data_IF_866929866813
#
_entry.id   IF_866929866813
#
_cell.length_a   1.000
_cell.length_b   1.000
_cell.length_c   1.000
_cell.angle_alpha   90.00
_cell.angle_beta   90.00
_cell.angle_gamma   90.00
#
_symmetry.space_group_name_H-M   'P 1'
#
loop_
_entity.id
_entity.type
_entity.pdbx_description
1 polymer ?
#
# COMPACT_ATOMS: atom_id res chain seq x y z
N UNK A 1 -14.45 0.66 -24.45
CA UNK A 1 -15.08 0.86 -23.53
C UNK A 1 -14.25 0.98 -21.62
N UNK A 2 -13.89 2.09 -21.33
CA UNK A 2 -13.42 1.39 -20.08
C UNK A 2 -13.93 1.27 -19.22
N UNK A 3 -13.59 0.11 -18.16
CA UNK A 3 -14.05 -0.27 -16.94
C UNK A 3 -14.19 0.62 -16.21
N UNK A 4 -15.41 0.57 -16.00
CA UNK A 4 -16.24 1.54 -14.70
C UNK A 4 -15.18 1.09 -13.57
N UNK A 5 -15.00 2.39 -13.40
CA UNK A 5 -14.14 2.00 -11.54
C UNK A 5 -15.40 1.71 -10.60
N UNK A 6 -15.75 0.72 -9.87
CA UNK A 6 -16.26 0.38 -9.25
C UNK A 6 -16.09 0.79 -7.82
N UNK A 7 -16.35 2.33 -7.11
CA UNK A 7 -16.76 2.50 -6.12
C UNK A 7 -17.83 2.19 -4.93
N UNK A 8 -17.20 1.66 -3.97
CA UNK A 8 -18.58 1.38 -2.96
C UNK A 8 -18.57 2.37 -2.07
N UNK A 9 -19.65 2.79 -2.12
CA UNK A 9 -20.49 3.95 -1.54
C UNK A 9 -20.69 3.22 0.08
N UNK A 10 -19.89 3.74 1.23
CA UNK A 10 -20.50 2.88 2.80
C UNK A 10 -21.86 3.42 3.23
N UNK A 11 -22.35 4.16 2.57
CA UNK A 11 -23.51 5.23 3.23
C UNK A 11 -23.21 5.61 4.28
N UNK A 12 -21.68 6.56 4.47
CA UNK A 12 -21.78 7.55 5.53
C UNK A 12 -21.59 8.63 4.66
N UNK A 13 -22.23 9.95 5.19
CA UNK A 13 -22.49 10.85 4.59
C UNK A 13 -20.93 12.20 5.09
N UNK A 14 -20.21 11.21 4.85
CA UNK A 14 -18.75 12.21 4.07
C UNK A 14 -18.40 11.24 3.69
N UNK A 15 -18.23 11.28 2.50
CA UNK A 15 -17.20 10.42 1.28
C UNK A 15 -16.07 9.84 1.30
N UNK A 16 -15.96 8.47 2.25
CA UNK A 16 -14.92 8.05 2.23
C UNK A 16 -14.48 6.57 1.36
N UNK A 17 -13.86 6.54 0.30
CA UNK A 17 -13.48 5.52 0.14
C UNK A 17 -12.55 5.05 -0.30
N UNK A 18 -12.71 3.44 0.35
CA UNK A 18 -11.98 2.41 0.60
C UNK A 18 -11.10 2.06 -1.01
N UNK A 19 -9.96 2.46 -1.28
CA UNK A 19 -10.15 1.41 -3.04
C UNK A 19 -9.33 0.27 -2.50
N UNK A 20 -9.29 -0.92 -2.69
CA UNK A 20 -9.09 -1.93 -2.30
C UNK A 20 -8.35 -2.92 -3.35
N UNK A 21 -8.29 -2.35 -4.31
CA UNK A 21 -8.09 -3.54 -5.84
C UNK A 21 -7.17 -2.31 -6.56
N UNK A 22 -7.65 -1.38 -6.52
CA UNK A 22 -6.88 -0.61 -8.00
C UNK A 22 -5.48 0.46 -7.61
N UNK A 23 -4.75 0.38 -7.98
CA UNK A 23 -3.38 1.22 -7.93
C UNK A 23 -3.97 2.36 -9.11
N UNK A 24 -4.66 3.70 -8.82
CA UNK A 24 -5.07 5.16 -9.34
C UNK A 24 -3.50 4.96 -10.14
N UNK A 25 -3.98 4.90 -11.71
CA UNK A 25 -3.11 4.82 -12.75
C UNK A 25 -2.01 6.24 -12.90
N UNK A 26 -2.98 7.53 -12.44
CA UNK A 26 -2.60 8.64 -12.92
C UNK A 26 -1.57 9.05 -11.27
N UNK A 27 -1.74 8.58 -10.60
CA UNK A 27 -0.53 8.45 -9.21
C UNK A 27 1.31 8.47 -9.88
N UNK A 28 1.24 7.28 -10.91
CA UNK A 28 2.24 7.29 -11.67
C UNK A 28 3.09 8.36 -12.24
N UNK A 29 1.99 9.68 -12.69
CA UNK A 29 2.83 10.67 -13.21
C UNK A 29 3.02 11.79 -12.11
N UNK A 30 2.89 11.78 -10.87
CA UNK A 30 2.77 12.68 -9.69
C UNK A 30 3.86 13.45 -9.52
N UNK A 31 4.93 13.10 -9.50
CA UNK A 31 6.05 14.11 -10.14
C UNK A 31 6.12 14.97 -11.20
N UNK A 32 5.05 14.31 -12.05
CA UNK A 32 4.68 15.58 -13.42
C UNK A 32 3.37 16.63 -13.28
N UNK A 33 2.79 15.86 -12.38
CA UNK A 33 1.67 16.41 -12.25
C UNK A 33 1.17 16.62 -10.34
N UNK A 34 2.09 17.10 -9.59
CA UNK A 34 2.00 17.16 -8.31
C UNK A 34 0.42 17.81 -7.92
N UNK A 35 -0.61 18.60 -8.93
CA UNK A 35 -1.80 18.56 -8.72
C UNK A 35 -2.75 17.88 -8.58
N UNK A 36 -2.49 16.59 -9.08
CA UNK A 36 -2.82 15.59 -9.17
C UNK A 36 -3.65 15.13 -7.25
N UNK A 37 -3.05 16.02 -6.41
CA UNK A 37 -3.69 15.46 -5.11
C UNK A 37 -4.14 17.03 -4.36
N UNK A 38 -4.38 17.98 -4.92
CA UNK A 38 -4.31 19.76 -4.60
C UNK A 38 -6.52 19.38 -4.49
N UNK A 39 -6.80 18.45 -5.08
CA UNK A 39 -8.39 18.93 -4.91
C UNK A 39 -8.66 17.84 -3.80
N UNK A 40 -9.94 19.11 -3.16
CA UNK A 40 -10.32 19.19 -2.03
C UNK A 40 -11.19 17.97 -1.52
N UNK A 41 -11.29 17.13 -3.17
CA UNK A 41 -12.49 15.96 -3.25
C UNK A 41 -11.36 14.94 -2.65
N UNK A 42 -10.26 14.87 -2.17
CA UNK A 42 -9.41 13.83 -2.13
C UNK A 42 -8.59 14.43 -0.66
N UNK A 43 -9.41 15.31 0.24
CA UNK A 43 -8.57 15.10 1.21
C UNK A 43 -9.68 14.03 2.06
N UNK A 44 -9.00 13.74 3.05
CA UNK A 44 -9.64 12.44 3.81
C UNK A 44 -9.81 10.68 3.03
N UNK A 45 -9.26 10.94 1.83
CA UNK A 45 -9.17 9.44 0.53
C UNK A 45 -7.97 8.88 0.71
N UNK A 46 -8.26 7.51 0.91
CA UNK A 46 -6.88 6.48 1.28
C UNK A 46 -7.06 6.09 -0.39
N UNK A 47 -5.41 6.45 -1.02
CA UNK A 47 -4.83 5.97 -1.92
C UNK A 47 -3.77 4.92 -1.95
N UNK A 48 -3.79 4.32 -2.80
CA UNK A 48 -2.26 3.13 -2.82
C UNK A 48 -1.27 3.48 -4.14
N UNK A 49 -0.09 3.55 -3.07
CA UNK A 49 1.22 4.22 -3.76
C UNK A 49 2.00 3.29 -3.76
N UNK A 50 2.90 2.68 -4.77
CA UNK A 50 4.19 2.08 -4.55
C UNK A 50 5.16 2.65 -3.77
N UNK A 51 6.17 1.97 -3.00
CA UNK A 51 7.15 2.74 -2.64
C UNK A 51 8.20 3.62 -2.59
N UNK A 52 8.44 3.37 -3.83
CA UNK A 52 9.48 3.97 -5.44
C UNK A 52 8.74 5.40 -5.71
N UNK A 53 7.49 5.77 -5.55
CA UNK A 53 6.82 7.30 -5.68
C UNK A 53 6.85 7.94 -4.54
N UNK A 54 6.83 7.02 -3.05
CA UNK A 54 6.49 7.94 -1.52
C UNK A 54 7.57 9.60 -1.97
N UNK A 55 8.75 9.30 -2.65
CA UNK A 55 9.37 10.79 -2.04
C UNK A 55 9.03 11.49 -3.29
N UNK A 56 8.25 11.15 -4.12
CA UNK A 56 7.83 12.00 -5.01
C UNK A 56 6.49 12.90 -5.14
N UNK A 57 6.08 12.60 -3.49
CA UNK A 57 4.28 13.12 -2.92
C UNK A 57 4.63 14.46 -2.71
N UNK A 58 3.55 15.31 -3.16
CA UNK A 58 4.31 16.44 -3.02
C UNK A 58 4.13 16.65 -1.57
N UNK A 59 4.98 17.87 -1.14
CA UNK A 59 5.23 18.45 0.36
C UNK A 59 4.52 18.97 1.17
N UNK A 60 3.39 19.76 0.50
CA UNK A 60 2.22 20.85 0.90
C UNK A 60 1.28 20.00 1.35
N UNK A 61 1.17 19.07 1.75
CA UNK A 61 0.35 17.85 2.44
C UNK A 61 0.65 17.48 2.99
N UNK A 62 0.14 17.07 4.46
CA UNK A 62 0.34 15.98 5.26
C UNK A 62 -0.47 14.85 5.33
N UNK A 63 0.35 13.68 4.93
CA UNK A 63 0.02 12.40 4.76
C UNK A 63 -0.01 11.21 5.99
N UNK A 64 -1.02 10.53 6.18
CA UNK A 64 -0.82 8.97 7.27
C UNK A 64 -0.53 7.81 5.92
N UNK A 65 0.62 7.60 6.32
CA UNK A 65 1.23 6.46 5.81
C UNK A 65 1.06 5.20 6.02
N UNK A 66 0.13 4.28 5.92
CA UNK A 66 0.20 2.73 6.26
C UNK A 66 1.34 2.02 5.48
N UNK A 67 1.86 2.09 6.13
CA UNK A 67 3.69 1.18 5.50
C UNK A 67 3.58 -0.41 5.16
N UNK A 68 2.95 -1.34 4.45
CA UNK A 68 2.31 -2.67 4.38
C UNK A 68 3.89 -3.31 3.91
N UNK A 69 4.05 -3.95 5.50
CA UNK A 69 5.12 -4.72 5.01
C UNK A 69 5.13 -6.31 4.85
N UNK A 70 5.87 -6.97 3.82
CA UNK A 70 5.35 -8.41 3.51
C UNK A 70 7.20 -8.99 3.86
N UNK A 71 6.95 -10.61 4.31
CA UNK A 71 8.61 -11.40 3.77
C UNK A 71 9.34 -10.86 2.83
N UNK A 72 10.11 -10.84 2.56
CA UNK A 72 11.14 -9.98 1.26
C UNK A 72 10.85 -10.88 0.49
N UNK A 73 11.41 -12.12 1.01
CA UNK A 73 11.28 -13.50 0.10
C UNK A 73 10.56 -13.90 -0.73
N UNK A 74 8.63 -13.38 -0.04
CA UNK A 74 7.57 -13.86 -0.77
C UNK A 74 7.61 -13.07 -1.94
N UNK A 75 8.12 -11.59 -2.04
CA UNK A 75 7.87 -10.69 -2.50
C UNK A 75 8.80 -10.74 -3.98
N UNK A 76 9.79 -11.17 -3.67
CA UNK A 76 11.00 -11.80 -4.44
C UNK A 76 10.24 -13.33 -5.51
N UNK A 77 10.15 -13.95 -4.80
CA UNK A 77 8.88 -15.28 -5.41
C UNK A 77 7.47 -14.20 -5.95
N UNK A 78 6.88 -13.82 -5.90
CA UNK A 78 6.15 -13.37 -6.63
C UNK A 78 6.50 -12.39 -7.41
N UNK A 79 7.40 -11.60 -7.36
CA UNK A 79 8.02 -10.77 -8.66
C UNK A 79 8.66 -12.20 -9.96
N UNK A 80 8.84 -12.44 -9.36
CA UNK A 80 9.53 -14.23 -10.41
C UNK A 80 9.00 -14.63 -11.12
N UNK A 81 7.91 -14.72 -10.15
CA UNK A 81 6.85 -15.74 -11.13
C UNK A 81 5.82 -14.86 -12.08
N UNK A 82 5.86 -13.30 -11.73
CA UNK A 82 5.27 -12.37 -12.83
C UNK A 82 6.27 -12.04 -13.97
N UNK A 83 7.47 -12.39 -14.00
CA UNK A 83 8.42 -11.97 -14.47
C UNK A 83 8.79 -12.79 -15.79
N UNK A 84 8.23 -14.60 -15.17
CA UNK A 84 8.20 -15.91 -15.74
C UNK A 84 6.84 -16.08 -16.57
N UNK A 85 5.57 -15.06 -16.15
CA UNK A 85 4.27 -14.94 -16.94
C UNK A 85 4.40 -14.15 -18.39
N UNK A 86 5.26 -13.27 -18.35
CA UNK A 86 5.62 -11.99 -19.27
C UNK A 86 6.35 -12.70 -20.25
N UNK A 87 7.32 -13.49 -20.08
CA UNK A 87 8.17 -14.00 -21.13
C UNK A 87 9.15 -12.75 -21.63
N UNK A 88 9.42 -12.12 -20.59
CA UNK A 88 10.29 -11.08 -20.62
C UNK A 88 11.75 -11.49 -20.56
N UNK A 89 12.68 -11.94 -21.63
CA UNK A 89 13.87 -12.15 -21.55
C UNK A 89 15.28 -11.21 -20.90
N UNK A 90 14.55 -9.77 -20.32
CA UNK A 90 14.81 -9.26 -19.24
C UNK A 90 15.41 -9.76 -18.35
N UNK A 91 17.13 -9.76 -17.97
CA UNK A 91 18.17 -10.24 -17.60
C UNK A 91 17.67 -10.95 -16.45
N UNK A 92 17.89 -12.41 -15.81
CA UNK A 92 17.33 -13.14 -14.98
C UNK A 92 18.42 -12.47 -14.24
N UNK A 93 17.81 -12.09 -13.35
CA UNK A 93 18.10 -11.50 -11.80
C UNK A 93 18.08 -12.62 -10.70
N UNK A 94 19.46 -13.11 -10.39
CA UNK A 94 19.31 -14.20 -9.29
C UNK A 94 18.24 -13.75 -8.40
N UNK A 95 17.23 -14.77 -7.96
CA UNK A 95 16.20 -14.14 -6.68
C UNK A 95 17.07 -13.60 -5.45
N UNK A 96 18.41 -14.44 -4.87
CA UNK A 96 19.12 -13.47 -3.74
C UNK A 96 19.65 -12.03 -3.77
N UNK A 97 19.37 -11.63 -4.80
CA UNK A 97 19.88 -10.00 -5.83
C UNK A 97 18.58 -9.48 -6.24
N UNK A 98 17.74 -9.70 -6.00
CA UNK A 98 16.36 -9.81 -6.17
C UNK A 98 16.01 -9.28 -4.47
N UNK A 99 16.19 -10.23 -3.59
CA UNK A 99 15.93 -10.06 -2.03
C UNK A 99 16.61 -8.63 -1.63
N UNK A 100 17.89 -8.81 -1.58
CA UNK A 100 18.85 -8.13 -1.55
C UNK A 100 18.38 -6.65 -2.23
N UNK A 101 18.00 -6.56 -2.70
CA UNK A 101 17.51 -4.91 -3.90
C UNK A 101 16.19 -4.57 -2.83
N UNK A 102 15.46 -5.44 -2.63
CA UNK A 102 14.14 -5.22 -2.11
C UNK A 102 14.30 -4.88 -0.80
N UNK A 103 15.74 -5.85 0.14
CA UNK A 103 15.19 -5.31 1.24
C UNK A 103 16.37 -3.92 1.78
N UNK A 104 17.28 -3.48 0.37
CA UNK A 104 17.68 -1.99 0.56
C UNK A 104 16.99 -1.17 0.74
N UNK A 105 16.13 -1.57 -0.73
CA UNK A 105 14.52 -0.15 -1.08
C UNK A 105 13.98 -0.09 0.23
N UNK A 106 13.14 -1.37 0.82
CA UNK A 106 12.80 -1.19 2.36
C UNK A 106 13.34 -0.16 3.16
N UNK A 107 14.33 -0.62 3.67
CA UNK A 107 15.37 0.43 4.88
C UNK A 107 15.30 1.64 4.49
N UNK A 108 15.89 2.09 2.86
CA UNK A 108 15.79 3.56 2.42
C UNK A 108 14.46 4.15 2.72
N UNK A 109 13.79 3.04 2.44
CA UNK A 109 12.29 4.10 2.29
C UNK A 109 11.76 3.98 3.69
N UNK A 110 11.98 3.56 4.73
CA UNK A 110 11.71 3.79 6.20
C UNK A 110 12.78 4.70 6.79
N UNK A 111 13.57 4.65 6.54
CA UNK A 111 14.77 5.53 6.79
C UNK A 111 14.77 7.06 6.01
N UNK A 112 13.64 7.43 5.02
CA UNK A 112 13.51 8.82 4.72
C UNK A 112 12.10 9.06 5.53
N UNK A 113 11.07 7.99 5.13
CA UNK A 113 9.80 8.20 5.96
C UNK A 113 9.87 8.93 7.35
N UNK A 114 10.88 7.95 8.13
CA UNK A 114 11.33 8.69 9.61
C UNK A 114 11.48 10.09 9.40
N UNK A 115 12.39 10.08 8.60
CA UNK A 115 12.74 11.74 8.24
C UNK A 115 11.96 12.63 7.81
N UNK A 116 10.49 12.69 7.41
CA UNK A 116 9.57 13.43 6.45
C UNK A 116 8.28 13.64 7.54
N UNK A 117 9.04 14.99 7.47
CA UNK A 117 7.69 15.98 8.92
C UNK A 117 6.35 15.81 8.46
N UNK A 118 6.43 15.91 6.97
CA UNK A 118 4.83 15.77 6.43
C UNK A 118 4.40 14.49 6.08
N UNK A 119 4.93 13.32 6.58
CA UNK A 119 4.71 12.01 6.22
C UNK A 119 4.17 11.19 7.91
N UNK A 120 3.41 11.26 8.48
CA UNK A 120 3.14 10.01 9.51
C UNK A 120 3.14 9.04 9.63
N UNK A 121 3.78 8.04 9.54
CA UNK A 121 3.88 6.64 9.09
C UNK A 121 3.38 5.41 10.30
N UNK A 122 2.79 4.31 9.60
CA UNK A 122 2.54 3.05 10.58
C UNK A 122 2.96 2.10 9.86
N UNK A 123 4.10 1.51 10.90
CA UNK A 123 4.34 0.11 9.88
C UNK A 123 3.32 -1.35 10.03
N UNK A 124 2.89 -1.39 9.43
CA UNK A 124 2.11 -3.13 9.57
C UNK A 124 2.44 -4.26 8.82
N UNK A 125 2.66 -4.76 9.72
CA UNK A 125 3.26 -6.27 8.97
C UNK A 125 2.00 -7.43 8.29
N UNK A 126 2.22 -7.55 6.84
CA UNK A 126 0.77 -8.17 6.45
C UNK A 126 0.49 -9.57 7.07
N UNK A 127 1.63 -10.30 7.76
CA UNK A 127 1.67 -11.58 7.82
C UNK A 127 0.73 -11.57 9.49
N UNK A 128 1.07 -10.72 10.28
CA UNK A 128 0.20 -10.37 11.68
C UNK A 128 -1.00 -9.79 11.41
N UNK A 129 -1.36 -9.14 10.66
CA UNK A 129 -2.89 -8.61 10.16
C UNK A 129 -3.36 -9.79 9.21
N UNK A 130 -2.88 -11.08 8.56
CA UNK A 130 -3.82 -11.74 8.60
C UNK A 130 -3.86 -13.03 9.74
N UNK A 131 -3.08 -13.25 10.88
CA UNK A 131 -3.11 -14.06 11.70
C UNK A 131 -3.61 -13.72 12.63
N UNK A 132 -3.53 -12.80 12.96
CA UNK A 132 -4.88 -11.66 14.46
C UNK A 132 -4.79 -10.39 13.45
N UNK A 133 -5.64 -10.29 13.19
CA UNK A 133 -6.30 -8.75 12.91
C UNK A 133 -6.83 -8.17 13.19
N UNK A 134 -7.35 -8.50 14.85
CA UNK A 134 -8.12 -7.58 15.68
C UNK A 134 -6.68 -6.57 16.36
N UNK A 135 -5.69 -6.71 16.68
CA UNK A 135 -5.17 -5.72 17.21
C UNK A 135 -4.29 -4.73 16.23
N UNK A 136 -4.48 -5.34 14.88
CA UNK A 136 -3.63 -4.22 13.93
C UNK A 136 -4.73 -3.28 13.03
N UNK A 137 -6.09 -3.98 13.33
CA UNK A 137 -7.42 -3.07 13.38
C UNK A 137 -7.48 -1.92 14.27
N UNK A 138 -7.01 -2.55 15.43
CA UNK A 138 -7.40 -1.06 16.78
C UNK A 138 -6.25 -0.36 16.15
N UNK A 139 -4.73 -0.49 15.87
CA UNK A 139 -3.93 0.18 15.56
C UNK A 139 -4.22 1.34 14.51
N UNK A 140 -4.26 0.64 13.24
CA UNK A 140 -5.31 1.68 12.30
C UNK A 140 -6.15 2.47 12.31
N UNK A 141 -7.48 1.66 13.31
CA UNK A 141 -8.40 2.85 13.87
C UNK A 141 -7.65 3.74 14.82
N UNK A 142 -6.83 4.02 16.15
CA UNK A 142 -5.57 4.79 16.35
C UNK A 142 -5.34 5.64 15.59
N UNK A 143 -4.28 5.15 14.93
CA UNK A 143 -3.79 6.18 13.87
C UNK A 143 -4.49 6.75 12.68
N UNK A 144 -5.80 5.94 12.12
CA UNK A 144 -6.31 6.93 11.31
C UNK A 144 -7.50 7.76 11.73
N UNK A 145 -8.03 7.29 12.85
CA UNK A 145 -9.22 7.99 14.03
C UNK A 145 -10.50 7.99 12.96
N UNK A 146 -11.01 8.52 12.84
CA UNK A 146 -12.70 9.20 12.51
C UNK A 146 -12.36 8.83 11.29
N UNK A 147 -11.48 8.70 10.08
CA UNK A 147 -11.01 8.21 8.82
C UNK A 147 -11.89 7.03 8.58
N UNK A 148 -11.32 6.22 9.93
CA UNK A 148 -11.88 4.54 9.26
C UNK A 148 -13.19 4.42 9.48
N UNK A 149 -13.78 3.31 8.98
CA UNK A 149 -15.25 2.74 9.36
C UNK A 149 -14.65 1.94 10.48
N UNK A 150 -15.40 1.68 11.96
CA UNK A 150 -15.86 0.30 12.53
C UNK A 150 -14.61 -0.87 12.80
N UNK A 151 -13.73 -1.05 13.67
CA UNK A 151 -13.01 -1.97 13.53
C UNK A 151 -13.29 -3.00 13.24
N UNK A 152 -14.65 -3.74 13.28
CA UNK A 152 -15.09 -4.86 13.30
C UNK A 152 -15.85 -4.77 11.64
N UNK A 153 -15.90 -3.89 10.81
CA UNK A 153 -15.81 -3.74 9.50
C UNK A 153 -14.60 -4.05 8.75
N UNK A 154 -13.27 -3.25 9.39
CA UNK A 154 -12.09 -3.89 9.00
C UNK A 154 -12.02 -5.18 8.99
N UNK A 155 -12.14 -5.88 9.93
CA UNK A 155 -12.09 -7.39 10.22
C UNK A 155 -12.38 -8.63 9.20
N UNK A 156 -13.53 -8.31 8.95
CA UNK A 156 -14.50 -8.80 7.57
C UNK A 156 -14.06 -8.18 6.24
N UNK A 157 -13.13 -7.36 5.87
CA UNK A 157 -13.03 -7.04 4.82
C UNK A 157 -11.27 -7.81 4.66
N UNK A 158 -11.16 -8.77 5.41
CA UNK A 158 -9.77 -9.81 5.07
C UNK A 158 -9.93 -10.49 4.52
N UNK A 159 -9.45 -10.90 3.68
CA UNK A 159 -9.54 -12.14 3.26
C UNK A 159 -8.50 -13.16 2.95
N UNK A 160 -8.51 -14.36 3.85
CA UNK A 160 -6.96 -14.87 4.14
C UNK A 160 -6.64 -15.89 2.53
N UNK A 161 -7.61 -15.98 2.07
CA UNK A 161 -7.47 -16.84 0.95
C UNK A 161 -6.74 -15.90 -0.19
N UNK A 162 -6.45 -14.65 0.10
CA UNK A 162 -5.82 -13.50 -1.04
C UNK A 162 -4.51 -14.48 -0.57
N UNK A 163 -4.16 -14.57 0.96
CA UNK A 163 -2.45 -14.59 1.18
C UNK A 163 -1.98 -15.68 0.15
N UNK A 164 -1.19 -15.68 -0.86
CA UNK A 164 -0.53 -16.33 -1.70
C UNK A 164 1.07 -16.19 -1.24
N UNK A 165 1.81 -17.28 -1.87
CA UNK A 165 3.09 -17.67 -1.64
C UNK A 165 3.58 -17.43 0.21
N UNK A 166 3.25 -18.22 0.76
CA UNK A 166 3.35 -18.22 1.98
C UNK A 166 4.95 -18.96 2.08
N UNK A 167 6.31 -18.23 3.45
CA UNK A 167 6.87 -19.26 3.36
C UNK A 167 6.53 -20.45 4.16
N UNK A 168 6.81 -21.72 3.60
CA UNK A 168 6.61 -22.62 4.21
C UNK A 168 7.93 -23.03 5.36
N UNK A 169 7.02 -22.70 6.65
CA UNK A 169 7.43 -22.76 7.79
C UNK A 169 7.69 -24.40 8.61
#
# INVERSE_FOLDING_TARGET
MPKTDRWYDTGCDRSHYIIVHFEWEDIKKIDEKPELLDPPELDGRVIKVISMLLNKMPKQHDYKVIFMQRSVAEVAASQQKMIDRLGTDGAKMELQELERGLAAHRRATLDWLSAAKHMETLEVKYSELIEGPDAICAELQEFLGDLLPDSGQMNSAIDRSLYRNRENK
#
